data_IF_491622232866
#
_entry.id   IF_491622232866
#
_cell.length_a   1.000
_cell.length_b   1.000
_cell.length_c   1.000
_cell.angle_alpha   90.00
_cell.angle_beta   90.00
_cell.angle_gamma   90.00
#
_symmetry.space_group_name_H-M   'P 1'
#
loop_
_entity.id
_entity.type
_entity.pdbx_description
1 polymer ?
#
# COMPACT_ATOMS: atom_id res chain seq x y z
N UNK A 1 -6.19 -8.00 -39.82
CA UNK A 1 -5.95 -9.63 -39.15
C UNK A 1 -6.16 -9.36 -37.40
N UNK A 2 -6.55 -8.73 -36.71
CA UNK A 2 -6.73 -8.51 -35.22
C UNK A 2 -5.68 -9.72 -34.78
N UNK A 3 -5.36 -9.54 -33.33
CA UNK A 3 -4.47 -11.05 -32.79
C UNK A 3 -3.69 -9.76 -31.98
N UNK A 4 -4.23 -8.81 -30.37
CA UNK A 4 -4.09 -9.27 -29.21
C UNK A 4 -2.89 -9.49 -28.65
N UNK A 5 -1.82 -8.89 -28.20
CA UNK A 5 -1.69 -8.66 -26.93
C UNK A 5 -1.85 -8.21 -25.52
N UNK A 6 -2.75 -8.68 -24.77
CA UNK A 6 -3.36 -9.13 -23.88
C UNK A 6 -2.50 -8.07 -23.12
N UNK A 7 -3.31 -7.20 -22.91
CA UNK A 7 -3.08 -6.20 -21.54
C UNK A 7 -3.23 -6.91 -20.68
N UNK A 8 -2.34 -7.20 -19.09
CA UNK A 8 -2.65 -7.44 -18.07
C UNK A 8 -2.97 -6.76 -17.80
N UNK A 9 -4.53 -6.92 -17.22
CA UNK A 9 -5.29 -5.86 -16.55
C UNK A 9 -4.60 -6.11 -15.50
N UNK A 10 -4.02 -4.73 -14.52
CA UNK A 10 -3.77 -4.66 -13.32
C UNK A 10 -4.90 -4.96 -12.29
N UNK A 11 -5.72 -5.69 -12.29
CA UNK A 11 -6.75 -5.22 -11.36
C UNK A 11 -6.34 -4.65 -10.32
N UNK A 12 -6.89 -3.32 -9.47
CA UNK A 12 -6.12 -3.20 -8.69
C UNK A 12 -7.27 -3.93 -7.14
N UNK A 13 -6.05 -4.50 -6.44
CA UNK A 13 -6.67 -5.23 -5.63
C UNK A 13 -7.16 -4.62 -4.42
N UNK A 14 -8.94 -4.39 -4.31
CA UNK A 14 -9.59 -4.06 -3.08
C UNK A 14 -9.18 -3.69 -1.81
N UNK A 15 -7.83 -4.56 -1.25
CA UNK A 15 -7.35 -3.92 0.01
C UNK A 15 -6.50 -3.07 -0.15
N UNK A 16 -5.84 -2.52 -0.91
CA UNK A 16 -4.39 -1.72 -1.21
C UNK A 16 -5.09 -0.57 -0.55
N UNK A 17 -5.91 0.36 -0.96
CA UNK A 17 -6.85 1.47 -0.61
C UNK A 17 -7.35 1.47 1.27
N UNK A 18 -6.44 0.62 2.25
CA UNK A 18 -7.21 0.57 3.39
C UNK A 18 -6.64 1.36 4.39
N UNK A 19 -5.35 1.99 4.57
CA UNK A 19 -4.91 2.69 5.29
C UNK A 19 -3.52 3.86 4.66
N UNK A 20 -3.60 4.87 4.37
CA UNK A 20 -2.66 5.45 3.90
C UNK A 20 -2.08 6.56 4.59
N UNK A 21 -0.66 6.18 5.23
CA UNK A 21 -0.50 7.58 6.44
C UNK A 21 0.53 8.53 5.42
N UNK A 22 0.00 9.47 4.77
CA UNK A 22 0.54 10.84 4.44
C UNK A 22 0.93 11.43 5.44
N UNK A 23 2.84 11.75 5.49
CA UNK A 23 3.21 12.76 5.98
C UNK A 23 3.58 13.67 5.17
N UNK A 24 3.42 14.83 5.39
CA UNK A 24 3.89 16.18 5.13
C UNK A 24 5.19 16.67 5.35
N UNK A 25 6.63 17.01 5.06
CA UNK A 25 7.78 17.69 5.38
C UNK A 25 7.51 18.37 6.63
N UNK A 26 8.57 18.25 6.97
CA UNK A 26 9.28 19.00 8.25
C UNK A 26 8.33 19.68 9.82
N UNK A 27 7.23 20.14 8.87
CA UNK A 27 6.02 21.06 10.10
C UNK A 27 4.94 20.18 10.45
N UNK A 28 4.02 19.57 9.48
CA UNK A 28 2.85 18.74 9.40
C UNK A 28 2.89 17.55 9.64
N UNK A 29 2.25 16.63 10.49
CA UNK A 29 2.12 15.23 10.53
C UNK A 29 0.29 14.96 10.28
N UNK A 30 0.03 14.29 8.93
CA UNK A 30 -1.33 13.78 8.79
C UNK A 30 -1.65 12.80 8.69
N UNK A 31 -2.17 11.88 8.97
CA UNK A 31 -3.13 10.67 8.72
C UNK A 31 -4.21 10.30 8.14
N UNK A 32 -3.97 9.61 6.93
CA UNK A 32 -5.61 9.62 5.91
C UNK A 32 -6.02 8.06 6.18
N UNK A 33 -7.33 8.16 5.83
CA UNK A 33 -7.69 7.04 5.64
C UNK A 33 -9.18 6.97 5.07
N UNK A 34 -9.29 6.48 3.78
CA UNK A 34 -10.60 6.28 3.18
C UNK A 34 -10.79 7.91 2.44
N UNK A 35 -9.84 8.57 2.29
CA UNK A 35 -9.38 9.96 2.10
C UNK A 35 -10.01 10.97 3.46
N UNK A 36 -10.30 10.48 4.81
CA UNK A 36 -10.51 11.49 5.68
C UNK A 36 -9.45 11.14 6.54
N UNK A 37 -9.08 12.33 6.96
CA UNK A 37 -7.87 13.20 7.80
C UNK A 37 -8.37 12.70 8.90
N UNK A 38 -7.64 11.89 9.27
CA UNK A 38 -8.18 10.79 11.02
C UNK A 38 -6.79 11.93 12.47
N UNK A 39 -6.30 12.26 11.80
CA UNK A 39 -4.87 12.63 12.94
C UNK A 39 -4.35 14.08 11.76
N UNK A 40 -4.01 14.96 12.23
CA UNK A 40 -3.52 16.48 12.27
C UNK A 40 -2.57 16.66 13.05
N UNK A 41 -1.80 17.14 13.10
CA UNK A 41 -0.74 17.87 13.81
C UNK A 41 0.59 18.89 13.42
N UNK A 42 0.84 20.22 13.46
CA UNK A 42 1.61 20.66 12.96
C UNK A 42 2.93 21.03 14.15
N UNK A 43 3.95 20.87 13.36
CA UNK A 43 5.15 21.05 14.30
C UNK A 43 6.17 22.23 14.08
N UNK A 44 5.33 22.85 14.29
CA UNK A 44 6.32 24.37 14.53
C UNK A 44 5.73 25.53 15.30
N UNK A 45 6.66 26.06 15.96
CA UNK A 45 6.45 27.59 16.37
C UNK A 45 6.00 28.37 16.18
N UNK A 46 5.38 28.48 14.67
CA UNK A 46 4.98 29.78 14.22
C UNK A 46 3.28 29.87 14.10
N UNK A 47 2.99 30.79 14.95
CA UNK A 47 1.16 30.95 14.98
C UNK A 47 1.11 31.24 13.71
N UNK A 48 0.98 30.34 12.78
CA UNK A 48 0.09 30.14 11.45
C UNK A 48 -1.45 30.77 11.43
N UNK A 49 -2.03 31.21 10.84
CA UNK A 49 -2.97 31.35 10.63
C UNK A 49 -4.22 30.55 10.12
N UNK A 50 -5.42 30.14 10.13
CA UNK A 50 -6.40 29.11 9.58
C UNK A 50 -6.42 29.35 8.23
N UNK A 51 -5.67 30.32 7.52
CA UNK A 51 -5.61 30.35 5.66
C UNK A 51 -4.23 29.27 5.28
N UNK A 52 -3.44 29.09 6.28
CA UNK A 52 -2.34 27.88 6.03
C UNK A 52 -2.95 26.76 5.81
N UNK A 53 -4.14 26.26 7.10
CA UNK A 53 -4.26 24.80 6.72
C UNK A 53 -5.31 24.42 5.66
N UNK A 54 -6.08 25.64 5.21
CA UNK A 54 -7.12 25.40 3.90
C UNK A 54 -5.98 24.65 2.72
N UNK A 55 -5.10 25.79 2.64
CA UNK A 55 -3.73 25.43 1.71
C UNK A 55 -3.27 23.86 2.17
N UNK A 56 -2.68 23.80 3.09
CA UNK A 56 -1.90 22.51 3.37
C UNK A 56 -3.21 21.64 3.19
N UNK A 57 -4.27 21.36 3.75
CA UNK A 57 -5.45 20.11 3.02
C UNK A 57 -5.19 20.26 1.43
N UNK A 58 -5.18 21.38 0.76
CA UNK A 58 -5.27 21.20 -0.71
C UNK A 58 -4.18 20.70 -1.48
N UNK A 59 -2.90 21.04 -0.69
CA UNK A 59 -1.68 20.09 -1.35
C UNK A 59 -1.82 18.51 -0.91
N UNK A 60 -2.40 17.89 0.04
CA UNK A 60 -2.62 16.71 0.83
C UNK A 60 -3.46 16.23 -0.22
N UNK A 61 -4.54 16.23 -0.46
CA UNK A 61 -5.54 16.05 -1.38
C UNK A 61 -4.78 15.71 -2.97
N UNK A 62 -4.39 17.09 -3.43
CA UNK A 62 -3.58 17.00 -4.58
C UNK A 62 -2.50 15.95 -4.71
N UNK A 63 -1.39 15.42 -3.94
CA UNK A 63 -0.53 14.59 -3.29
C UNK A 63 -0.57 12.86 -3.57
N UNK A 64 -2.52 12.81 -2.89
CA UNK A 64 -3.32 11.51 -2.54
C UNK A 64 -3.12 10.57 -3.64
N UNK A 65 -3.64 11.36 -4.97
CA UNK A 65 -3.68 10.87 -6.41
C UNK A 65 -1.80 10.22 -6.44
N UNK A 66 -1.00 10.83 -6.44
CA UNK A 66 0.57 10.35 -6.93
C UNK A 66 0.70 9.18 -6.36
N UNK A 67 0.27 9.74 -4.48
CA UNK A 67 1.05 8.21 -3.20
C UNK A 67 0.29 6.84 -3.68
N UNK A 68 -1.22 6.68 -4.17
CA UNK A 68 -1.72 5.86 -4.78
C UNK A 68 -1.18 5.06 -6.11
N UNK A 69 -0.55 5.72 -6.73
CA UNK A 69 -0.12 5.61 -8.50
C UNK A 69 1.49 4.96 -7.73
N UNK A 70 1.94 5.20 -7.05
CA UNK A 70 3.16 4.49 -6.21
C UNK A 70 2.95 3.56 -5.75
N UNK A 71 1.90 3.67 -4.73
CA UNK A 71 1.62 2.27 -3.36
C UNK A 71 1.61 1.41 -4.39
N UNK A 72 0.76 1.22 -5.69
CA UNK A 72 0.69 0.10 -7.01
C UNK A 72 1.61 -0.58 -7.51
N UNK A 73 2.84 0.32 -7.70
CA UNK A 73 3.79 0.01 -8.55
C UNK A 73 5.08 0.18 -7.25
N UNK A 74 5.26 0.35 -6.39
CA UNK A 74 6.49 0.01 -5.23
C UNK A 74 6.06 -0.70 -4.32
N UNK A 75 7.09 -1.47 -3.75
CA UNK A 75 6.89 -2.21 -2.42
C UNK A 75 7.52 -1.31 -1.41
N UNK A 76 7.94 0.20 -1.48
CA UNK A 76 8.58 0.96 -0.48
C UNK A 76 7.36 1.66 0.80
N UNK A 77 7.52 1.23 1.61
CA UNK A 77 6.84 1.57 2.77
C UNK A 77 7.20 3.48 2.86
N UNK A 78 8.02 3.92 2.62
CA UNK A 78 8.26 5.45 2.35
C UNK A 78 8.50 5.98 0.78
N UNK A 79 7.73 6.41 1.11
CA UNK A 79 7.50 7.73 -0.19
C UNK A 79 8.42 8.91 0.00
N UNK A 80 9.93 9.01 -0.33
CA UNK A 80 10.34 10.11 -0.36
C UNK A 80 10.07 11.10 -1.43
N UNK A 81 9.81 12.31 -1.01
CA UNK A 81 9.82 13.55 -1.88
C UNK A 81 8.49 13.08 -3.43
N UNK A 82 7.17 12.83 -2.55
CA UNK A 82 6.21 12.18 -3.64
C UNK A 82 5.88 13.47 -4.45
N UNK A 83 5.97 14.84 -3.60
CA UNK A 83 5.06 16.28 -4.48
C UNK A 83 6.08 17.30 -3.81
N UNK A 84 5.30 18.08 -4.64
CA UNK A 84 6.15 19.72 -4.04
C UNK A 84 5.86 21.00 -4.45
N UNK A 85 5.42 22.45 -3.26
CA UNK A 85 4.59 22.90 -3.39
C UNK A 85 5.39 24.40 -3.11
N UNK A 86 5.33 25.19 -3.51
CA UNK A 86 6.23 26.04 -3.09
C UNK A 86 7.57 25.64 -2.58
N UNK A 87 7.59 25.68 -1.29
CA UNK A 87 9.21 25.30 -0.06
C UNK A 87 8.38 23.79 0.51
N UNK A 88 7.45 23.24 0.39
CA UNK A 88 6.68 21.93 0.65
C UNK A 88 7.38 21.23 0.06
N UNK A 89 7.67 19.74 0.73
CA UNK A 89 7.70 18.68 0.46
C UNK A 89 6.78 17.79 0.84
N UNK A 90 5.99 16.93 -0.03
CA UNK A 90 5.39 15.71 0.23
C UNK A 90 6.31 14.45 0.63
N UNK A 91 5.96 13.60 1.64
CA UNK A 91 6.34 12.71 1.72
C UNK A 91 4.85 11.42 1.97
N UNK A 92 5.09 10.39 2.29
CA UNK A 92 4.37 9.42 2.68
C UNK A 92 4.77 7.83 3.29
N UNK A 93 4.40 7.37 4.55
CA UNK A 93 4.25 6.54 4.49
C UNK A 93 2.88 5.33 4.33
N UNK A 94 3.16 4.50 3.25
CA UNK A 94 1.97 3.46 2.83
C UNK A 94 2.41 2.44 3.98
N UNK A 95 1.24 2.34 5.04
CA UNK A 95 1.39 0.81 5.56
C UNK A 95 1.04 -0.34 4.79
N UNK A 96 2.20 -1.19 5.24
CA UNK A 96 2.27 -2.31 4.16
C UNK A 96 0.49 -3.20 5.36
N UNK A 97 0.13 -3.54 3.85
CA UNK A 97 -1.38 -4.68 4.22
C UNK A 97 -0.35 -6.01 3.48
N UNK A 98 0.81 -5.82 3.25
CA UNK A 98 1.84 -7.31 3.19
C UNK A 98 1.57 -8.66 3.78
N UNK A 99 1.36 -7.92 5.09
CA UNK A 99 1.25 -9.32 6.08
C UNK A 99 0.05 -9.91 6.08
N UNK A 100 -1.37 -9.11 6.00
CA UNK A 100 -2.70 -9.83 5.49
C UNK A 100 -2.61 -10.61 4.34
N UNK A 101 -2.19 -9.37 3.12
CA UNK A 101 -1.96 -10.20 1.90
C UNK A 101 -1.32 -11.49 1.74
N UNK A 102 0.16 -11.89 2.22
CA UNK A 102 1.12 -12.54 2.32
C UNK A 102 0.19 -13.90 3.07
N UNK A 103 -0.46 -13.95 4.88
CA UNK A 103 -1.23 -14.83 4.85
C UNK A 103 -2.28 -15.27 4.06
N UNK A 104 -3.28 -13.93 3.77
CA UNK A 104 -4.27 -14.38 2.52
C UNK A 104 -4.09 -15.53 1.42
N UNK A 105 -2.77 -15.07 0.82
CA UNK A 105 -1.89 -15.76 -0.55
C UNK A 105 -2.07 -17.52 -0.24
N UNK A 106 -0.98 -17.24 1.16
CA UNK A 106 -0.85 -18.57 1.50
C UNK A 106 -1.73 -19.51 1.41
N UNK A 107 -3.03 -18.89 2.51
CA UNK A 107 -4.14 -20.11 3.14
C UNK A 107 -4.73 -20.13 1.88
N UNK A 108 -4.94 -19.63 0.77
CA UNK A 108 -5.91 -19.96 -0.30
C UNK A 108 -4.42 -21.36 -1.10
N UNK A 109 -3.24 -20.97 -1.16
CA UNK A 109 -2.37 -22.44 -1.22
C UNK A 109 -2.60 -23.18 -0.50
N UNK A 110 -2.99 -23.43 0.65
CA UNK A 110 -2.67 -24.44 1.78
C UNK A 110 -4.56 -24.97 0.88
N UNK A 111 -5.25 -24.69 1.34
CA UNK A 111 -6.83 -25.07 0.85
C UNK A 111 -7.14 -25.69 -0.61
N UNK A 112 -6.07 -25.04 -1.23
CA UNK A 112 -5.75 -25.87 -2.67
C UNK A 112 -5.04 -27.53 -2.32
N UNK A 113 -3.83 -27.60 -1.55
CA UNK A 113 -3.87 -28.40 -1.36
C UNK A 113 -4.42 -29.55 -0.73
N UNK A 114 -5.47 -29.35 0.55
CA UNK A 114 -6.35 -29.81 1.19
C UNK A 114 -7.17 -30.43 0.32
N UNK A 115 -7.52 -29.45 -1.06
CA UNK A 115 -8.65 -30.03 -1.64
C UNK A 115 -8.09 -30.92 -2.59
N UNK A 116 -6.86 -31.73 -2.92
CA UNK A 116 -6.25 -32.32 -3.78
C UNK A 116 -7.05 -33.83 -3.24
N UNK A 117 -7.92 -34.44 -3.70
CA UNK A 117 -8.12 -36.21 -3.57
C UNK A 117 -7.30 -36.60 -3.48
N UNK A 118 -5.45 -36.99 -3.94
CA UNK A 118 -4.43 -37.29 -3.24
C UNK A 118 -4.05 -37.01 -2.15
N UNK A 119 -4.62 -35.95 -1.76
CA UNK A 119 -3.40 -35.54 -0.14
C UNK A 119 -4.10 -35.88 1.26
N UNK A 120 -3.17 -36.88 1.41
CA UNK A 120 -4.13 -37.52 3.31
C UNK A 120 -4.20 -36.48 4.47
N UNK A 121 -5.12 -36.02 5.08
CA UNK A 121 -5.82 -35.10 5.74
C UNK A 121 -4.72 -35.68 6.97
N UNK A 122 -4.15 -34.35 7.29
CA UNK A 122 -3.45 -34.87 8.74
C UNK A 122 -1.77 -34.81 8.51
N UNK A 123 -1.49 -34.83 7.00
CA UNK A 123 -0.07 -35.43 6.83
C UNK A 123 0.48 -33.81 6.64
N UNK A 124 1.89 -33.65 5.91
CA UNK A 124 2.34 -33.00 6.31
C UNK A 124 2.65 -32.41 4.86
N UNK A 125 2.80 -30.94 4.01
CA UNK A 125 2.58 -30.65 2.87
C UNK A 125 4.62 -30.19 2.84
N UNK A 126 4.50 -31.51 2.04
CA UNK A 126 6.13 -31.40 1.47
C UNK A 126 6.17 -31.15 -0.05
N UNK A 127 5.68 -30.74 -0.66
CA UNK A 127 5.57 -30.03 -1.84
C UNK A 127 6.14 -28.98 -2.36
N UNK A 128 7.56 -29.42 -3.02
CA UNK A 128 8.63 -28.07 -3.46
C UNK A 128 8.04 -27.25 -3.88
N UNK A 129 6.98 -27.41 -5.11
CA UNK A 129 6.61 -26.63 -5.60
C UNK A 129 5.33 -25.10 -4.38
N UNK A 130 4.81 -25.86 -3.22
CA UNK A 130 4.39 -24.96 -2.27
C UNK A 130 5.40 -24.18 -1.36
N UNK A 131 6.46 -24.64 -1.34
CA UNK A 131 7.64 -24.12 -0.51
C UNK A 131 8.11 -22.64 -1.36
N UNK A 132 8.09 -23.35 -2.81
CA UNK A 132 8.61 -22.38 -3.71
C UNK A 132 7.58 -20.53 -4.19
N UNK A 133 6.35 -21.47 -3.84
CA UNK A 133 5.49 -20.12 -4.11
C UNK A 133 5.22 -19.74 -2.79
N UNK A 134 5.33 -20.11 -1.52
CA UNK A 134 5.26 -19.36 -0.53
C UNK A 134 6.69 -18.46 -0.28
N UNK A 135 7.86 -18.55 -0.30
CA UNK A 135 9.42 -18.42 -0.51
C UNK A 135 8.73 -16.96 -1.74
N UNK A 136 8.76 -16.93 -2.46
CA UNK A 136 8.40 -15.83 -3.52
C UNK A 136 6.93 -14.98 -3.04
N UNK A 137 5.85 -15.21 -2.18
CA UNK A 137 5.31 -14.46 -1.57
C UNK A 137 6.18 -13.75 -0.44
N UNK A 138 6.95 -14.34 0.08
CA UNK A 138 7.58 -13.95 1.39
C UNK A 138 8.19 -12.90 0.49
N UNK A 139 9.07 -13.07 -0.34
CA UNK A 139 10.04 -11.84 -1.13
C UNK A 139 8.93 -10.79 -0.96
N UNK A 140 7.46 -11.13 -1.79
CA UNK A 140 6.82 -9.91 -2.54
C UNK A 140 5.96 -9.35 -1.08
N UNK A 141 6.08 -9.82 0.22
CA UNK A 141 5.14 -9.05 0.91
C UNK A 141 5.86 -8.79 2.28
N UNK A 142 7.04 -9.56 2.63
CA UNK A 142 7.60 -9.54 4.07
C UNK A 142 8.98 -8.37 3.57
#
# INVERSE_FOLDING_TARGET
MEGHHDKKDHFPNPNLLKENLVRIAEYGKYSIRNDIPIYEAEVSSALKKEEAVHQHQFILHAALDIVQDLAWTTSAMFLKAVDRFNDLVVSAYVTADGIKSFFQEVHELYIKILLNPLYLPGSRITSSHFDTKVRALARKYL
#
